data_IF_324752270095
#
_entry.id   IF_324752270095
#
_cell.length_a   1.000
_cell.length_b   1.000
_cell.length_c   1.000
_cell.angle_alpha   90.00
_cell.angle_beta   90.00
_cell.angle_gamma   90.00
#
_symmetry.space_group_name_H-M   'P 1'
#
loop_
_entity.id
_entity.type
_entity.pdbx_description
1 polymer ?
#
# COMPACT_ATOMS: atom_id res chain seq x y z
N UNK A 1 -22.18 25.36 32.47
CA UNK A 1 -21.37 25.05 30.98
C UNK A 1 -19.82 25.02 30.66
N UNK A 2 -19.60 23.72 30.43
CA UNK A 2 -18.13 23.95 30.74
C UNK A 2 -17.76 24.53 28.43
N UNK A 3 -17.16 25.22 29.15
CA UNK A 3 -16.26 26.28 28.46
C UNK A 3 -15.00 25.45 27.69
N UNK A 4 -15.40 24.72 26.14
CA UNK A 4 -14.26 24.33 25.51
C UNK A 4 -13.33 25.26 24.89
N UNK A 5 -12.11 24.82 25.82
CA UNK A 5 -10.87 25.53 25.43
C UNK A 5 -10.21 25.43 23.76
N UNK A 6 -10.82 25.18 22.68
CA UNK A 6 -10.19 24.89 21.92
C UNK A 6 -11.84 25.82 20.56
N UNK A 7 -10.60 25.55 19.21
CA UNK A 7 -11.71 26.63 18.28
C UNK A 7 -11.74 25.86 17.50
N UNK A 8 -12.19 25.69 16.36
CA UNK A 8 -12.20 24.98 14.87
C UNK A 8 -12.19 25.99 13.70
N UNK A 9 -10.53 25.82 13.60
CA UNK A 9 -10.75 26.51 12.16
C UNK A 9 -10.66 25.57 10.87
N UNK A 10 -11.34 26.54 9.53
CA UNK A 10 -11.55 25.97 8.38
C UNK A 10 -10.52 25.91 7.50
N UNK A 11 -9.34 24.96 7.60
CA UNK A 11 -8.34 25.43 6.57
C UNK A 11 -8.19 24.64 5.36
N UNK A 12 -7.99 25.18 4.16
CA UNK A 12 -7.81 24.24 3.10
C UNK A 12 -6.56 23.47 3.60
N UNK A 13 -6.36 21.83 3.38
CA UNK A 13 -5.43 20.88 3.79
C UNK A 13 -4.16 21.47 2.54
N UNK A 14 -3.13 21.99 2.62
CA UNK A 14 -2.19 22.27 1.49
C UNK A 14 -1.75 21.06 0.80
N UNK A 15 -1.97 20.65 -0.35
CA UNK A 15 -1.51 19.23 -1.36
C UNK A 15 -0.40 19.06 -0.21
N UNK A 16 -0.21 17.60 0.34
CA UNK A 16 1.18 16.86 0.90
C UNK A 16 1.39 16.58 -0.52
N UNK A 17 2.86 16.92 -1.01
CA UNK A 17 3.65 16.50 -1.58
C UNK A 17 3.81 15.16 -1.11
N UNK A 18 3.23 13.73 -1.88
CA UNK A 18 3.24 12.24 -1.85
C UNK A 18 5.27 12.39 -1.48
N UNK A 19 5.65 11.92 -0.77
CA UNK A 19 7.07 11.80 -0.31
C UNK A 19 6.93 10.29 -0.64
N UNK A 20 7.02 9.85 -1.94
CA UNK A 20 6.90 8.48 -2.15
C UNK A 20 8.47 7.92 -2.14
N UNK A 21 8.59 8.00 -0.75
CA UNK A 21 9.78 7.30 -0.32
C UNK A 21 10.58 6.47 -1.35
N UNK A 22 11.90 6.85 -1.82
CA UNK A 22 12.15 5.87 -2.65
C UNK A 22 13.12 4.92 -1.74
N UNK A 23 12.63 3.33 -2.16
CA UNK A 23 13.22 2.37 -1.66
C UNK A 23 12.42 2.03 -0.57
N UNK A 24 10.98 1.79 -0.67
CA UNK A 24 10.03 1.10 0.01
C UNK A 24 10.66 -0.45 0.29
N UNK A 25 10.48 -0.97 1.29
CA UNK A 25 10.77 -2.66 1.30
C UNK A 25 9.77 -3.31 0.67
N UNK A 26 8.47 -3.17 0.30
CA UNK A 26 7.49 -3.31 -0.51
C UNK A 26 7.94 -2.76 -2.01
N UNK A 27 8.91 -2.03 -2.45
CA UNK A 27 9.48 -2.15 -3.93
C UNK A 27 9.68 -3.30 -4.46
N UNK A 28 10.96 -3.98 -3.56
CA UNK A 28 11.89 -5.31 -3.73
C UNK A 28 10.20 -6.24 -3.89
N UNK A 29 9.96 -6.85 -3.34
CA UNK A 29 8.46 -7.50 -3.33
C UNK A 29 7.54 -7.67 -4.69
N UNK A 30 7.46 -6.06 -5.00
CA UNK A 30 6.71 -6.06 -6.47
C UNK A 30 7.76 -5.92 -7.86
N UNK A 31 8.80 -5.68 -7.88
CA UNK A 31 10.00 -5.88 -8.45
C UNK A 31 10.19 -7.56 -8.73
N UNK A 32 10.47 -8.13 -7.99
CA UNK A 32 10.39 -9.56 -7.45
C UNK A 32 9.28 -10.46 -8.24
N UNK A 33 7.82 -9.72 -8.26
CA UNK A 33 7.00 -10.46 -8.40
C UNK A 33 6.65 -9.75 -10.28
N UNK A 34 7.24 -9.25 -10.69
CA UNK A 34 6.96 -8.44 -11.82
C UNK A 34 8.07 -9.55 -12.68
N UNK A 35 9.09 -9.94 -11.99
CA UNK A 35 10.42 -10.54 -12.93
C UNK A 35 9.98 -12.11 -12.87
N UNK A 36 9.23 -12.18 -11.76
CA UNK A 36 8.32 -13.87 -11.94
C UNK A 36 7.51 -14.21 -13.37
N UNK A 37 8.01 -14.98 -13.71
CA UNK A 37 6.83 -15.61 -14.68
C UNK A 37 5.85 -16.45 -14.14
N UNK A 38 5.00 -15.60 -12.87
CA UNK A 38 3.82 -15.94 -13.19
C UNK A 38 2.39 -14.84 -13.10
N UNK A 39 1.19 -15.40 -13.32
CA UNK A 39 0.37 -14.43 -12.76
C UNK A 39 0.12 -14.03 -11.52
N UNK A 40 -0.15 -14.81 -10.75
CA UNK A 40 -0.38 -14.71 -9.47
C UNK A 40 0.46 -15.00 -8.37
N UNK A 41 0.96 -14.52 -7.35
CA UNK A 41 1.43 -15.26 -6.23
C UNK A 41 0.94 -14.96 -4.79
N UNK A 42 0.94 -15.86 -3.89
CA UNK A 42 0.83 -15.39 -2.17
C UNK A 42 1.90 -14.84 -1.89
N UNK A 43 2.02 -13.54 -1.16
CA UNK A 43 3.27 -12.81 -0.46
C UNK A 43 3.01 -13.26 0.83
N UNK A 44 4.11 -13.22 1.80
CA UNK A 44 4.62 -12.87 2.77
C UNK A 44 5.50 -12.10 3.47
N UNK A 45 5.70 -11.79 4.38
CA UNK A 45 6.53 -10.76 4.87
C UNK A 45 6.46 -11.32 6.37
N UNK A 46 7.93 -11.65 6.73
CA UNK A 46 8.24 -11.56 8.10
C UNK A 46 8.10 -10.70 9.19
N UNK A 47 7.49 -10.68 10.13
CA UNK A 47 7.54 -9.56 11.40
C UNK A 47 6.90 -8.46 10.58
N UNK A 48 5.83 -8.42 9.49
CA UNK A 48 4.66 -7.41 8.94
C UNK A 48 3.79 -8.21 8.69
N UNK A 49 2.08 -7.58 9.48
CA UNK A 49 0.71 -8.66 9.49
C UNK A 49 0.48 -8.23 7.82
N UNK A 50 -0.45 -9.10 7.49
CA UNK A 50 -1.07 -9.78 6.10
C UNK A 50 -1.36 -7.98 5.83
N UNK A 51 -2.76 -7.52 6.64
CA UNK A 51 -3.50 -6.27 6.70
C UNK A 51 -2.29 -5.17 6.43
N UNK A 52 -1.01 -5.07 6.95
CA UNK A 52 -0.09 -3.60 6.58
C UNK A 52 0.87 -3.93 5.51
N UNK A 53 0.58 -5.26 5.46
CA UNK A 53 1.51 -5.73 4.06
C UNK A 53 0.74 -5.58 2.91
N UNK A 54 -0.54 -5.88 3.11
CA UNK A 54 -1.69 -4.96 1.60
C UNK A 54 -1.77 -3.82 1.42
N UNK A 55 -1.98 -2.93 2.19
CA UNK A 55 -1.63 -1.58 2.53
C UNK A 55 -0.20 -0.89 2.29
N UNK A 56 0.60 -1.80 2.29
CA UNK A 56 1.84 -1.00 1.79
C UNK A 56 2.00 -1.29 0.58
N UNK A 57 1.67 -2.82 -0.36
CA UNK A 57 1.68 -3.28 -1.96
C UNK A 57 0.88 -1.96 -2.07
N UNK A 58 -0.14 -1.80 -2.01
CA UNK A 58 -1.35 -0.94 -2.99
C UNK A 58 -0.86 0.00 -3.07
N UNK A 59 -0.24 1.25 -1.79
CA UNK A 59 0.77 2.10 -1.80
C UNK A 59 1.30 2.31 -2.60
N UNK A 60 2.50 1.54 -2.78
CA UNK A 60 3.68 1.64 -4.01
C UNK A 60 3.07 1.49 -4.99
N UNK A 61 1.90 0.33 -5.75
CA UNK A 61 1.37 0.45 -6.63
C UNK A 61 1.13 1.04 -7.07
N UNK A 62 0.52 2.25 -6.48
CA UNK A 62 -0.26 3.44 -6.82
C UNK A 62 0.78 4.58 -6.73
N UNK A 63 1.74 4.71 -5.98
CA UNK A 63 2.89 5.59 -6.36
C UNK A 63 3.41 5.68 -7.58
N UNK A 64 3.84 4.05 -7.86
CA UNK A 64 4.61 3.99 -9.47
C UNK A 64 3.65 3.91 -10.19
N UNK A 65 2.35 3.85 -10.49
CA UNK A 65 1.27 3.91 -11.29
C UNK A 65 1.42 2.42 -11.75
N UNK A 66 1.64 1.32 -11.28
CA UNK A 66 1.54 0.18 -11.97
C UNK A 66 -0.04 -0.12 -12.18
N UNK A 67 -0.51 0.16 -13.00
CA UNK A 67 -2.29 -0.28 -13.27
C UNK A 67 -2.32 -1.74 -13.27
N UNK A 68 -1.07 -2.73 -14.13
CA UNK A 68 -1.52 -3.84 -14.41
C UNK A 68 -1.30 -4.52 -13.29
N UNK A 69 -0.91 -4.34 -12.03
CA UNK A 69 -1.27 -4.61 -10.60
C UNK A 69 -2.25 -4.85 -9.71
N UNK A 70 -2.49 -5.94 -8.98
CA UNK A 70 -3.71 -5.59 -8.56
C UNK A 70 -3.19 -6.72 -6.98
N UNK A 71 -3.57 -6.15 -5.37
CA UNK A 71 -3.72 -6.61 -4.57
C UNK A 71 -4.66 -7.08 -3.71
N UNK A 72 -5.37 -8.63 -3.72
CA UNK A 72 -6.06 -9.10 -2.79
C UNK A 72 -5.90 -9.65 -1.53
N UNK A 73 -6.50 -9.26 -0.38
CA UNK A 73 -6.02 -9.72 0.67
C UNK A 73 -7.47 -10.02 1.11
N UNK A 74 -7.52 -11.15 1.53
CA UNK A 74 -8.54 -12.04 2.65
C UNK A 74 -7.66 -12.69 4.06
N UNK A 75 -8.38 -12.19 4.98
CA UNK A 75 -8.23 -12.60 6.28
C UNK A 75 -7.02 -13.47 7.00
N UNK A 76 -8.10 -14.69 6.27
CA UNK A 76 -7.88 -16.09 5.94
C UNK A 76 -7.19 -16.81 5.65
N UNK A 77 -6.35 -15.88 4.00
CA UNK A 77 -5.40 -16.50 3.28
C UNK A 77 -4.22 -15.69 2.88
N UNK A 78 -4.15 -14.68 3.56
CA UNK A 78 -3.11 -13.85 3.63
C UNK A 78 -3.24 -12.83 2.24
N UNK A 79 -2.36 -12.32 1.62
CA UNK A 79 -2.02 -11.13 0.65
C UNK A 79 -1.43 -11.92 -0.93
N UNK A 80 -2.42 -11.50 -1.58
CA UNK A 80 -1.78 -12.17 -3.00
C UNK A 80 -1.61 -10.68 -4.43
N UNK A 81 -0.77 -10.86 -4.74
CA UNK A 81 -0.25 -9.97 -6.07
C UNK A 81 -0.83 -10.83 -7.57
N UNK A 82 -1.64 -9.91 -8.49
CA UNK A 82 -1.85 -10.25 -9.27
C UNK A 82 -1.25 -9.26 -10.62
N UNK A 83 -1.32 -10.65 -11.63
CA UNK A 83 -1.18 -9.17 -13.39
C UNK A 83 -2.15 -9.22 -13.67
N UNK A 84 -2.74 -8.08 -13.75
CA UNK A 84 -4.10 -7.84 -14.72
C UNK A 84 -3.87 -8.10 -16.34
N UNK A 85 -4.23 -8.82 -16.86
CA UNK A 85 -5.14 -8.69 -18.51
C UNK A 85 -5.74 -7.75 -18.54
#
# INVERSE_FOLDING_TARGET
MHEKKYAIIPEKVPKMKKLGRKGSKYDAVIDDFLEADTDSARITYEGTKDSMLAIGLRQRIKVRELKNLQVKYRSEKGVYLLKKK
#
